data_IF_941764141614
#
_entry.id   IF_941764141614
#
_cell.length_a   1.000
_cell.length_b   1.000
_cell.length_c   1.000
_cell.angle_alpha   90.00
_cell.angle_beta   90.00
_cell.angle_gamma   90.00
#
_symmetry.space_group_name_H-M   'P 1'
#
loop_
_entity.id
_entity.type
_entity.pdbx_description
1 polymer ?
#
# COMPACT_ATOMS: atom_id res chain seq x y z
N UNK A 1 -15.49 -40.58 -2.03
CA UNK A 1 -16.51 -39.62 -1.25
C UNK A 1 -14.91 -38.67 -0.86
N UNK A 2 -13.97 -38.24 -1.47
CA UNK A 2 -13.14 -37.36 -0.92
C UNK A 2 -13.12 -36.40 -0.26
N UNK A 3 -12.37 -36.22 0.79
CA UNK A 3 -12.56 -35.33 2.01
C UNK A 3 -11.77 -34.26 1.21
N UNK A 4 -12.49 -33.07 1.47
CA UNK A 4 -11.91 -32.15 0.99
C UNK A 4 -10.94 -31.37 2.36
N UNK A 5 -10.29 -30.76 2.36
CA UNK A 5 -9.14 -30.12 3.64
C UNK A 5 -9.50 -28.92 3.44
N UNK A 6 -10.05 -28.58 4.36
CA UNK A 6 -10.69 -27.18 5.17
C UNK A 6 -9.70 -25.83 4.63
N UNK A 7 -8.61 -25.94 4.60
CA UNK A 7 -7.79 -25.00 4.56
C UNK A 7 -6.86 -24.79 3.36
N UNK A 8 -6.92 -25.35 2.35
CA UNK A 8 -6.05 -25.00 1.13
C UNK A 8 -7.21 -24.71 0.13
N UNK A 9 -7.41 -24.32 -0.70
CA UNK A 9 -7.31 -23.42 -2.38
C UNK A 9 -7.54 -24.68 -3.01
N UNK A 10 -8.78 -25.16 -3.15
CA UNK A 10 -8.87 -26.37 -4.25
C UNK A 10 -10.08 -26.26 -5.28
N UNK A 11 -9.77 -27.05 -6.46
CA UNK A 11 -10.70 -26.44 -7.72
C UNK A 11 -10.96 -28.25 -8.12
N UNK A 12 -12.48 -28.63 -7.72
CA UNK A 12 -12.77 -29.40 -8.36
C UNK A 12 -13.45 -29.28 -9.79
N UNK A 13 -12.82 -30.33 -10.93
CA UNK A 13 -13.47 -30.01 -12.19
C UNK A 13 -14.79 -31.05 -12.75
N UNK A 14 -15.58 -30.71 -13.56
CA UNK A 14 -16.54 -31.74 -13.67
C UNK A 14 -17.39 -30.66 -15.37
N UNK A 15 -17.27 -31.90 -16.38
CA UNK A 15 -17.85 -31.73 -17.25
C UNK A 15 -19.24 -32.28 -17.04
N UNK A 16 -20.18 -31.05 -17.78
CA UNK A 16 -21.70 -31.18 -17.64
C UNK A 16 -22.19 -30.39 -19.09
N UNK A 17 -22.17 -31.84 -20.18
CA UNK A 17 -22.87 -31.47 -21.34
C UNK A 17 -21.69 -30.64 -22.23
N UNK A 18 -21.02 -30.82 -22.17
CA UNK A 18 -19.63 -29.43 -22.76
C UNK A 18 -19.58 -28.40 -22.14
N UNK A 19 -19.89 -28.12 -20.67
CA UNK A 19 -19.68 -26.94 -20.07
C UNK A 19 -19.00 -27.58 -18.90
N UNK A 20 -17.87 -26.83 -19.13
CA UNK A 20 -16.61 -26.88 -18.25
C UNK A 20 -17.04 -26.17 -16.28
N UNK A 21 -17.79 -27.10 -15.36
CA UNK A 21 -17.97 -26.75 -13.77
C UNK A 21 -16.87 -27.21 -13.45
N UNK A 22 -16.26 -25.68 -12.74
CA UNK A 22 -15.32 -25.98 -11.59
C UNK A 22 -15.97 -25.24 -10.59
N UNK A 23 -15.90 -26.42 -9.23
CA UNK A 23 -15.75 -26.21 -8.27
C UNK A 23 -14.95 -25.43 -7.10
N UNK A 24 -14.87 -24.56 -6.54
CA UNK A 24 -13.98 -24.10 -5.83
C UNK A 24 -14.12 -24.11 -4.40
N UNK A 25 -12.45 -24.46 -3.65
CA UNK A 25 -13.26 -24.64 -2.07
C UNK A 25 -12.43 -24.31 -1.75
N UNK A 26 -11.86 -23.73 -0.03
CA UNK A 26 -10.80 -23.38 0.85
C UNK A 26 -10.75 -22.31 0.98
N UNK A 27 -9.77 -21.85 1.15
CA UNK A 27 -9.37 -20.53 1.59
C UNK A 27 -8.43 -19.38 0.29
N UNK A 28 -9.32 -18.71 -0.48
CA UNK A 28 -8.82 -17.83 -1.58
C UNK A 28 -8.11 -16.40 -0.42
N UNK A 29 -7.25 -16.53 -0.14
CA UNK A 29 -6.59 -15.40 0.30
C UNK A 29 -5.23 -15.20 0.34
N UNK A 30 -4.73 -14.17 0.46
CA UNK A 30 -2.96 -13.81 0.27
C UNK A 30 -2.06 -14.77 1.18
N UNK A 31 -2.53 -14.92 2.25
CA UNK A 31 -2.19 -16.34 2.91
C UNK A 31 -1.42 -17.55 2.05
N UNK A 32 -2.30 -17.37 1.31
CA UNK A 32 -1.50 -18.67 0.42
C UNK A 32 -1.51 -18.49 -1.29
N UNK A 33 -1.14 -16.97 -1.73
CA UNK A 33 -0.72 -17.27 -2.90
C UNK A 33 0.31 -17.91 -3.73
N UNK A 34 1.04 -18.40 -2.99
CA UNK A 34 1.89 -19.42 -4.25
C UNK A 34 0.56 -20.23 -4.57
N UNK A 35 -0.26 -20.69 -4.26
CA UNK A 35 -0.97 -22.28 -4.36
C UNK A 35 -2.01 -21.22 -5.11
N UNK A 36 -2.69 -20.04 -5.18
CA UNK A 36 -3.64 -19.76 -5.44
C UNK A 36 -3.09 -19.11 -7.03
N UNK A 37 -1.71 -19.02 -7.42
CA UNK A 37 -1.15 -18.49 -8.54
C UNK A 37 -1.26 -19.60 -9.26
N UNK A 38 -0.88 -20.83 -8.83
CA UNK A 38 -0.68 -21.79 -9.49
C UNK A 38 -1.95 -22.38 -10.08
N UNK A 39 -3.08 -22.57 -9.28
CA UNK A 39 -4.35 -23.09 -9.32
C UNK A 39 -4.72 -22.18 -10.86
N UNK A 40 -4.98 -21.16 -9.99
CA UNK A 40 -5.17 -19.76 -11.43
C UNK A 40 -4.86 -20.24 -12.68
N UNK A 41 -3.25 -20.47 -12.49
CA UNK A 41 -2.91 -20.83 -13.91
C UNK A 41 -3.31 -22.11 -14.74
N UNK A 42 -3.54 -22.76 -14.02
CA UNK A 42 -4.47 -24.07 -14.13
C UNK A 42 -5.70 -23.87 -14.56
N UNK A 43 -6.26 -23.18 -14.01
CA UNK A 43 -8.14 -22.68 -14.56
C UNK A 43 -7.72 -22.31 -15.77
N UNK A 44 -6.81 -20.87 -16.00
CA UNK A 44 -7.23 -20.59 -17.20
C UNK A 44 -6.86 -21.17 -18.11
N UNK A 45 -5.77 -22.44 -18.23
CA UNK A 45 -5.44 -23.07 -19.52
C UNK A 45 -6.29 -23.88 -19.39
N UNK A 46 -7.26 -24.75 -18.61
CA UNK A 46 -8.57 -25.31 -18.78
C UNK A 46 -9.81 -24.80 -19.52
N UNK A 47 -9.83 -23.74 -19.09
CA UNK A 47 -10.81 -22.81 -19.36
C UNK A 47 -10.68 -22.31 -21.02
N UNK A 48 -9.45 -22.30 -21.27
CA UNK A 48 -9.20 -21.83 -22.80
C UNK A 48 -9.37 -23.20 -23.75
N UNK A 49 -9.42 -24.43 -23.09
CA UNK A 49 -9.92 -25.30 -24.06
C UNK A 49 -11.43 -25.74 -24.21
N UNK A 50 -12.15 -24.84 -23.93
CA UNK A 50 -13.64 -25.20 -23.48
C UNK A 50 -14.01 -23.66 -24.06
N UNK A 51 -15.54 -23.93 -24.77
CA UNK A 51 -17.00 -23.04 -24.87
C UNK A 51 -17.04 -21.84 -23.98
N UNK A 52 -17.85 -22.86 -22.70
CA UNK A 52 -18.16 -22.39 -21.87
C UNK A 52 -18.15 -22.67 -20.57
N UNK A 53 -17.66 -22.18 -19.50
CA UNK A 53 -17.02 -22.52 -18.40
C UNK A 53 -17.99 -22.08 -17.10
N UNK A 54 -18.37 -22.62 -15.70
CA UNK A 54 -19.05 -22.13 -14.97
C UNK A 54 -18.11 -22.24 -13.25
N UNK A 55 -17.72 -21.39 -12.98
CA UNK A 55 -17.13 -21.27 -11.53
C UNK A 55 -18.33 -21.54 -10.01
N UNK A 56 -17.89 -22.38 -9.51
CA UNK A 56 -19.10 -22.21 -8.15
C UNK A 56 -17.91 -21.53 -7.03
N UNK A 57 -18.26 -20.96 -6.33
CA UNK A 57 -17.08 -20.49 -5.15
C UNK A 57 -17.84 -20.28 -3.97
N UNK A 58 -19.39 -21.74 -4.37
CA UNK A 58 -20.12 -21.65 -2.88
C UNK A 58 -19.55 -22.58 -1.63
N UNK A 59 -18.17 -23.20 -2.24
CA UNK A 59 -17.97 -23.87 -1.62
C UNK A 59 -16.31 -23.32 -0.82
N UNK A 60 -15.75 -22.06 -1.34
CA UNK A 60 -14.93 -20.97 -0.81
C UNK A 60 -15.29 -20.59 0.54
N UNK A 61 -14.71 -20.68 1.87
CA UNK A 61 -14.69 -20.16 3.40
C UNK A 61 -14.54 -19.10 3.40
N UNK A 62 -13.31 -18.47 2.96
CA UNK A 62 -13.27 -17.03 2.79
C UNK A 62 -12.32 -16.69 1.62
N UNK A 63 -12.91 -15.50 0.97
CA UNK A 63 -12.31 -14.83 -0.04
C UNK A 63 -12.11 -13.37 0.58
N UNK A 64 -10.64 -13.19 -0.25
CA UNK A 64 -10.26 -11.48 0.02
C UNK A 64 -10.09 -11.14 -1.63
N UNK A 65 -9.25 -9.83 -1.26
CA UNK A 65 -9.06 -8.85 -2.62
C UNK A 65 -8.63 -9.53 -3.79
N UNK A 66 -6.97 -10.05 -3.09
CA UNK A 66 -6.48 -10.89 -4.14
C UNK A 66 -7.34 -12.04 -5.08
N UNK A 67 -7.84 -12.90 -3.88
CA UNK A 67 -8.32 -13.98 -4.66
C UNK A 67 -9.45 -13.76 -5.18
N UNK A 68 -10.24 -12.45 -5.22
CA UNK A 68 -11.27 -11.82 -6.71
C UNK A 68 -10.50 -11.40 -7.50
N UNK A 69 -9.49 -10.90 -7.43
CA UNK A 69 -8.54 -10.30 -8.11
C UNK A 69 -8.11 -11.12 -9.37
N UNK A 70 -7.93 -11.96 -8.60
CA UNK A 70 -7.52 -13.51 -10.13
C UNK A 70 -7.92 -14.46 -10.53
N UNK A 71 -9.38 -14.62 -9.58
CA UNK A 71 -10.71 -15.19 -10.11
C UNK A 71 -11.32 -14.24 -11.35
N UNK A 72 -11.36 -12.57 -11.31
CA UNK A 72 -11.35 -11.60 -12.03
C UNK A 72 -10.89 -11.88 -13.28
N UNK A 73 -9.10 -11.72 -12.95
CA UNK A 73 -8.32 -12.14 -14.17
C UNK A 73 -8.55 -13.59 -14.69
N UNK A 74 -8.76 -14.65 -14.61
CA UNK A 74 -9.36 -15.97 -14.85
C UNK A 74 -10.61 -16.15 -16.09
N UNK A 75 -11.41 -14.99 -15.66
CA UNK A 75 -12.43 -14.68 -16.40
C UNK A 75 -12.63 -13.71 -17.04
N UNK A 76 -11.66 -12.60 -17.23
CA UNK A 76 -11.15 -11.76 -18.41
C UNK A 76 -9.65 -12.32 -19.37
N UNK A 77 -9.42 -13.25 -18.82
CA UNK A 77 -8.53 -14.18 -19.90
C UNK A 77 -9.22 -15.15 -20.69
N UNK A 78 -10.80 -16.21 -20.18
CA UNK A 78 -11.36 -16.81 -20.89
C UNK A 78 -12.53 -16.39 -21.85
N UNK A 79 -12.67 -14.93 -21.41
CA UNK A 79 -13.73 -14.44 -22.27
C UNK A 79 -12.76 -13.57 -23.54
N UNK A 80 -11.58 -12.86 -23.53
CA UNK A 80 -10.59 -12.58 -23.96
C UNK A 80 -10.51 -13.82 -24.99
N UNK A 81 -10.49 -15.13 -25.10
CA UNK A 81 -10.53 -16.26 -26.02
C UNK A 81 -11.68 -16.96 -26.32
N UNK A 82 -12.57 -15.73 -26.13
CA UNK A 82 -14.58 -16.58 -27.11
C UNK A 82 -14.51 -17.17 -25.97
N UNK A 83 -14.74 -18.23 -24.75
CA UNK A 83 -14.91 -18.58 -23.87
C UNK A 83 -16.40 -18.02 -23.07
N UNK A 84 -17.32 -18.47 -22.99
CA UNK A 84 -18.25 -17.42 -21.86
C UNK A 84 -18.08 -18.12 -20.14
N UNK A 85 -17.34 -17.19 -18.99
CA UNK A 85 -17.00 -17.69 -17.88
C UNK A 85 -18.44 -17.39 -17.02
N UNK A 86 -18.87 -17.71 -16.36
CA UNK A 86 -19.99 -17.65 -15.07
C UNK A 86 -19.48 -17.63 -14.15
N UNK A 87 -19.56 -16.67 -13.27
CA UNK A 87 -19.02 -16.71 -11.53
C UNK A 87 -20.11 -16.82 -11.23
N UNK A 88 -20.38 -18.22 -10.41
CA UNK A 88 -21.61 -18.35 -9.29
C UNK A 88 -21.25 -18.43 -8.01
N UNK A 89 -21.67 -17.73 -7.15
CA UNK A 89 -22.10 -17.69 -5.29
C UNK A 89 -23.16 -18.06 -4.82
N UNK A 90 -23.27 -18.70 -3.71
CA UNK A 90 -24.32 -18.94 -2.86
C UNK A 90 -24.27 -18.02 -1.40
N UNK A 91 -23.01 -17.19 -1.83
CA UNK A 91 -22.75 -16.50 -0.40
C UNK A 91 -22.79 -14.75 -1.00
N UNK A 92 -23.63 -14.31 -0.58
CA UNK A 92 -23.89 -12.39 -1.00
C UNK A 92 -22.31 -11.78 -0.60
N UNK A 93 -21.65 -12.30 0.48
CA UNK A 93 -20.56 -11.14 0.70
C UNK A 93 -18.99 -11.41 -0.80
N UNK A 94 -19.50 -12.40 -1.43
CA UNK A 94 -18.43 -12.65 -2.41
C UNK A 94 -18.81 -11.75 -3.38
N UNK A 95 -20.48 -11.62 -3.90
CA UNK A 95 -20.63 -11.13 -5.34
C UNK A 95 -20.29 -9.46 -4.14
N UNK A 96 -20.35 -8.96 -3.41
CA UNK A 96 -20.01 -7.35 -3.01
C UNK A 96 -18.24 -7.34 -3.48
N UNK A 97 -17.08 -8.24 -3.36
CA UNK A 97 -16.28 -7.94 -3.24
C UNK A 97 -15.71 -8.33 -4.72
N UNK A 98 -16.14 -9.26 -5.77
CA UNK A 98 -16.23 -10.03 -7.42
C UNK A 98 -16.42 -8.32 -7.81
N UNK A 99 -17.93 -7.81 -7.25
CA UNK A 99 -18.19 -6.52 -8.22
C UNK A 99 -17.27 -5.17 -7.80
N UNK A 100 -16.76 -5.22 -6.57
CA UNK A 100 -15.17 -4.36 -6.58
C UNK A 100 -14.27 -4.16 -6.96
N UNK A 101 -14.03 -5.28 -7.28
CA UNK A 101 -12.76 -5.75 -8.08
C UNK A 101 -12.84 -5.12 -9.14
N UNK A 102 -14.08 -6.34 -9.61
CA UNK A 102 -13.89 -5.81 -11.51
C UNK A 102 -14.44 -4.14 -11.72
N UNK A 103 -14.92 -3.26 -11.08
CA UNK A 103 -15.09 -1.84 -11.05
C UNK A 103 -13.61 -0.87 -11.13
N UNK A 104 -12.64 -1.68 -10.16
CA UNK A 104 -11.50 -1.32 -9.59
C UNK A 104 -10.17 -1.39 -10.85
N UNK A 105 -10.17 -3.14 -11.19
CA UNK A 105 -9.45 -3.59 -12.54
C UNK A 105 -9.67 -2.98 -13.80
N UNK A 106 -10.54 -2.49 -14.34
CA UNK A 106 -10.87 -2.16 -15.88
C UNK A 106 -9.45 -1.10 -16.13
N UNK A 107 -8.64 -0.35 -15.53
CA UNK A 107 -8.09 0.60 -16.55
C UNK A 107 -6.72 0.58 -16.84
N UNK A 108 -6.00 -0.81 -16.35
CA UNK A 108 -4.67 -0.75 -16.55
C UNK A 108 -4.35 -1.61 -18.01
N UNK A 109 -3.91 -0.39 -19.36
CA UNK A 109 -3.33 -0.85 -20.01
C UNK A 109 -2.05 0.12 -20.01
N UNK A 110 -1.30 -1.56 -20.50
CA UNK A 110 0.78 -0.91 -20.31
C UNK A 110 0.76 0.02 -21.31
N UNK A 111 1.05 0.65 -20.70
CA UNK A 111 1.49 2.14 -22.29
C UNK A 111 2.28 1.72 -22.74
N UNK A 112 1.46 1.89 -24.53
CA UNK A 112 2.85 1.66 -25.47
C UNK A 112 3.36 2.81 -25.61
N UNK A 113 5.05 2.96 -24.90
CA UNK A 113 5.65 4.29 -25.05
C UNK A 113 6.76 4.33 -26.07
N UNK A 114 5.96 4.46 -27.62
CA UNK A 114 6.77 4.74 -28.84
C UNK A 114 8.22 5.13 -28.19
N UNK A 115 9.54 4.68 -28.10
CA UNK A 115 10.77 5.52 -27.85
C UNK A 115 11.10 6.63 -29.09
N UNK A 116 10.90 8.13 -28.38
CA UNK A 116 11.38 9.46 -28.82
C UNK A 116 11.38 10.65 -28.50
N UNK A 117 12.18 11.58 -28.42
CA UNK A 117 12.22 12.32 -28.17
C UNK A 117 10.84 13.41 -27.24
N UNK A 118 9.61 13.29 -28.38
CA UNK A 118 8.60 13.54 -27.62
C UNK A 118 8.00 13.17 -26.93
N UNK A 119 8.10 11.51 -26.74
CA UNK A 119 7.25 10.98 -25.40
C UNK A 119 8.15 11.29 -24.26
N UNK A 120 9.75 11.64 -24.43
CA UNK A 120 10.26 12.15 -23.26
C UNK A 120 9.81 13.47 -22.59
N UNK A 121 8.88 14.68 -23.58
CA UNK A 121 8.61 15.78 -23.39
C UNK A 121 7.39 15.72 -22.79
N UNK A 122 6.86 14.55 -23.37
CA UNK A 122 4.78 14.46 -22.72
C UNK A 122 5.26 14.00 -21.10
N UNK A 123 6.54 12.86 -20.92
CA UNK A 123 6.23 12.60 -19.63
C UNK A 123 6.90 13.47 -18.87
N UNK A 124 7.82 14.51 -19.17
CA UNK A 124 7.57 15.56 -18.60
C UNK A 124 6.82 16.29 -18.16
N UNK A 125 6.03 16.67 -19.36
CA UNK A 125 4.66 17.44 -18.98
C UNK A 125 3.74 17.09 -18.03
N UNK A 126 3.49 16.24 -18.32
CA UNK A 126 2.56 14.95 -17.21
C UNK A 126 3.41 14.64 -16.08
N UNK A 127 4.78 14.61 -15.52
CA UNK A 127 5.25 14.86 -14.39
C UNK A 127 5.21 15.77 -13.70
N UNK A 128 5.54 16.59 -14.58
CA UNK A 128 4.93 18.26 -14.16
C UNK A 128 3.77 18.35 -13.57
N UNK A 129 2.09 18.41 -14.24
CA UNK A 129 0.93 18.93 -14.53
C UNK A 129 0.53 17.86 -12.90
N UNK A 130 1.58 16.84 -12.60
CA UNK A 130 1.00 15.58 -11.65
C UNK A 130 1.44 16.46 -10.24
N UNK A 131 2.61 16.53 -10.26
CA UNK A 131 3.54 17.59 -9.34
C UNK A 131 2.36 18.60 -8.90
N UNK A 132 1.91 19.14 -10.07
CA UNK A 132 1.49 20.46 -9.80
C UNK A 132 -0.25 20.16 -9.09
N UNK A 133 -0.70 19.44 -9.51
CA UNK A 133 -1.76 18.43 -8.77
C UNK A 133 -1.41 18.28 -7.21
N UNK A 134 -0.57 17.67 -7.06
CA UNK A 134 -0.25 17.32 -5.85
C UNK A 134 -0.10 18.38 -5.13
N UNK A 135 0.62 19.51 -5.38
CA UNK A 135 1.01 20.45 -4.52
C UNK A 135 -0.09 21.04 -4.19
N UNK A 136 -1.38 21.41 -4.86
CA UNK A 136 -2.75 22.11 -4.56
C UNK A 136 -3.22 21.14 -4.12
N UNK A 137 -3.17 19.52 -3.87
CA UNK A 137 -3.72 18.67 -3.34
C UNK A 137 -3.09 18.51 -1.45
N UNK A 138 -2.10 18.70 -1.87
CA UNK A 138 -1.38 19.41 -0.64
C UNK A 138 -1.71 20.63 0.17
N UNK A 139 -1.75 21.86 -0.53
CA UNK A 139 -2.07 23.08 0.12
C UNK A 139 -3.78 22.79 0.71
N UNK A 140 -4.85 21.79 -0.34
CA UNK A 140 -6.24 21.91 0.31
C UNK A 140 -6.16 21.14 1.58
N UNK A 141 -5.10 19.75 1.69
CA UNK A 141 -5.04 19.14 2.92
C UNK A 141 -4.56 20.01 3.77
N UNK A 142 -3.55 20.70 4.37
CA UNK A 142 -3.34 21.51 4.95
C UNK A 142 -3.92 22.58 5.14
N UNK A 143 -4.82 23.15 4.34
CA UNK A 143 -6.18 23.72 5.01
C UNK A 143 -7.09 23.28 5.76
N UNK A 144 -7.16 21.73 5.20
CA UNK A 144 -8.41 20.72 6.61
C UNK A 144 -7.66 20.58 7.64
N UNK A 145 -6.37 20.11 7.32
CA UNK A 145 -5.76 20.25 8.92
C UNK A 145 -5.77 21.53 9.77
N UNK A 146 -5.33 22.74 9.37
CA UNK A 146 -5.20 23.89 10.02
C UNK A 146 -7.03 24.19 10.55
N UNK A 147 -7.97 23.94 9.67
CA UNK A 147 -9.14 24.26 9.69
C UNK A 147 -9.52 23.19 11.13
N UNK A 148 -9.34 22.12 10.78
CA UNK A 148 -9.26 20.73 11.99
C UNK A 148 -8.47 21.52 13.27
N UNK A 149 -7.42 21.89 13.47
CA UNK A 149 -6.96 22.52 14.27
C UNK A 149 -7.41 23.92 14.83
N UNK A 150 -7.96 24.31 14.21
CA UNK A 150 -8.65 25.93 14.35
C UNK A 150 -9.87 25.24 15.43
N UNK A 151 -10.60 24.34 14.47
CA UNK A 151 -11.99 23.87 15.58
C UNK A 151 -11.77 23.03 16.77
N UNK A 152 -10.62 22.67 16.67
CA UNK A 152 -10.01 21.50 17.87
C UNK A 152 -9.83 22.62 19.11
N UNK A 153 -9.21 23.71 18.89
CA UNK A 153 -8.87 25.08 19.67
C UNK A 153 -10.20 25.06 20.23
N UNK A 154 -11.18 25.88 18.96
CA UNK A 154 -12.62 26.87 19.58
C UNK A 154 -13.39 25.77 20.12
N UNK A 155 -13.28 24.33 20.01
CA UNK A 155 -14.03 23.01 20.51
C UNK A 155 -13.80 22.12 20.88
N UNK A 156 -13.57 22.04 22.17
CA UNK A 156 -12.37 21.19 22.97
C UNK A 156 -13.42 20.11 23.48
N UNK A 157 -14.79 19.72 23.40
CA UNK A 157 -15.63 19.18 24.02
C UNK A 157 -15.31 17.84 22.08
N UNK A 158 -15.18 18.30 21.53
CA UNK A 158 -14.66 17.26 20.61
C UNK A 158 -13.48 16.19 20.07
N UNK A 159 -12.77 17.41 21.24
CA UNK A 159 -11.09 17.01 20.85
C UNK A 159 -11.07 16.04 21.62
N UNK A 160 -10.40 14.90 21.23
CA UNK A 160 -9.79 13.54 21.90
C UNK A 160 -8.31 13.52 22.41
N UNK A 161 -7.87 14.37 23.26
CA UNK A 161 -7.05 14.35 23.93
C UNK A 161 -6.45 13.02 24.12
N UNK A 162 -7.13 11.94 24.80
CA UNK A 162 -6.10 10.55 25.33
C UNK A 162 -5.08 10.44 23.71
N UNK A 163 -6.22 10.38 22.27
CA UNK A 163 -5.69 10.18 21.16
C UNK A 163 -3.95 10.69 20.55
N UNK A 164 -4.31 12.14 20.87
CA UNK A 164 -2.99 13.20 21.16
C UNK A 164 -2.00 12.70 21.35
N UNK A 165 -2.17 12.05 23.19
CA UNK A 165 -1.27 12.36 23.95
C UNK A 165 -0.44 10.98 23.30
N UNK A 166 -1.39 9.76 23.01
CA UNK A 166 -0.77 8.63 22.39
C UNK A 166 0.32 8.64 21.08
N UNK A 167 -0.28 9.57 20.36
CA UNK A 167 0.30 9.99 18.93
C UNK A 167 1.86 10.68 19.74
N UNK A 168 1.76 12.07 20.40
CA UNK A 168 3.14 12.09 21.23
C UNK A 168 4.00 11.07 21.72
N UNK A 169 3.39 10.07 22.53
CA UNK A 169 4.44 8.43 23.33
C UNK A 169 4.95 8.32 21.63
N UNK A 170 4.03 7.98 20.96
CA UNK A 170 4.36 7.02 19.80
C UNK A 170 5.94 7.93 18.92
N UNK A 171 5.66 9.20 19.04
CA UNK A 171 6.59 9.70 18.26
C UNK A 171 7.83 10.14 19.10
N UNK A 172 7.76 10.60 19.98
CA UNK A 172 8.27 11.35 20.83
C UNK A 172 9.50 10.58 21.69
N UNK A 173 8.52 9.41 22.54
CA UNK A 173 9.26 8.48 23.13
C UNK A 173 10.09 7.52 22.53
N UNK A 174 9.65 7.30 21.24
CA UNK A 174 10.40 6.44 20.63
C UNK A 174 11.49 6.89 19.88
N UNK A 175 11.23 7.96 19.26
CA UNK A 175 12.46 9.08 18.44
C UNK A 175 13.38 8.99 19.31
N UNK A 176 12.85 9.85 20.98
CA UNK A 176 13.89 10.32 21.98
C UNK A 176 15.37 9.74 22.01
N UNK A 177 15.49 8.18 22.13
CA UNK A 177 17.26 7.39 22.33
C UNK A 177 17.74 7.93 20.86
N UNK A 178 17.36 7.95 19.79
CA UNK A 178 17.92 8.18 18.56
C UNK A 178 18.44 10.26 18.79
N UNK A 179 17.68 11.16 19.50
CA UNK A 179 17.59 12.35 19.29
C UNK A 179 18.80 12.46 20.50
N UNK A 180 18.76 11.99 21.48
CA UNK A 180 19.87 11.88 22.73
C UNK A 180 20.97 11.74 22.31
N UNK A 181 21.19 10.06 21.53
CA UNK A 181 22.49 10.37 21.22
C UNK A 181 22.93 10.81 19.67
N UNK A 182 22.30 11.26 18.89
CA UNK A 182 22.83 12.30 18.14
C UNK A 182 23.21 13.78 18.91
N UNK A 183 22.42 14.09 19.51
CA UNK A 183 22.36 15.25 20.25
C UNK A 183 24.45 15.29 21.12
N UNK A 184 24.08 14.37 21.77
CA UNK A 184 25.42 13.99 22.20
C UNK A 184 26.49 13.81 22.05
N UNK A 185 26.44 13.08 20.92
CA UNK A 185 27.88 13.09 19.59
C UNK A 185 27.82 14.32 18.66
N UNK A 186 26.62 14.63 18.17
CA UNK A 186 27.38 16.25 17.56
C UNK A 186 27.98 17.21 18.79
N UNK A 187 27.16 17.60 19.75
CA UNK A 187 27.61 17.89 21.13
C UNK A 187 29.23 17.85 21.29
N UNK A 188 29.55 16.31 21.38
CA UNK A 188 31.44 16.13 21.57
C UNK A 188 32.33 16.58 20.56
N UNK A 189 31.85 16.17 18.95
CA UNK A 189 32.34 16.62 17.76
C UNK A 189 32.54 17.99 17.95
N UNK A 190 31.89 18.83 18.06
CA UNK A 190 31.86 20.08 17.87
C UNK A 190 32.25 20.85 19.04
N UNK A 191 32.33 20.36 20.40
CA UNK A 191 33.20 20.99 21.56
C UNK A 191 34.60 20.45 21.30
N UNK A 192 35.07 19.21 20.44
CA UNK A 192 36.40 19.00 20.48
C UNK A 192 37.06 19.43 19.06
N UNK A 193 35.85 19.95 18.12
CA UNK A 193 36.51 20.99 17.23
C UNK A 193 37.09 22.17 17.55
N UNK A 194 36.26 22.84 18.26
CA UNK A 194 36.45 24.12 19.21
C UNK A 194 37.24 24.21 20.32
N UNK A 195 37.75 22.97 21.01
CA UNK A 195 39.01 23.39 21.05
C UNK A 195 40.07 23.74 20.55
N UNK A 196 40.59 22.75 19.65
CA UNK A 196 41.77 22.97 18.39
C UNK A 196 41.88 23.75 17.85
N UNK A 197 40.64 24.38 17.49
CA UNK A 197 40.45 25.93 16.63
C UNK A 197 41.29 26.72 18.04
N UNK A 198 40.25 26.96 18.99
CA UNK A 198 41.11 28.30 19.86
C UNK A 198 42.01 27.84 20.95
N UNK A 199 42.22 26.69 20.95
CA UNK A 199 43.82 26.77 21.21
C UNK A 199 44.94 27.45 20.52
N UNK A 200 44.33 27.82 19.45
CA UNK A 200 45.62 28.21 18.30
C UNK A 200 45.67 30.17 18.50
N UNK A 201 44.75 30.29 19.40
CA UNK A 201 44.36 31.33 19.91
C UNK A 201 44.47 31.99 21.61
N UNK A 202 44.79 30.61 22.47
CA UNK A 202 45.34 30.65 23.97
C UNK A 202 43.61 31.05 24.07
N UNK A 203 42.41 30.41 23.75
CA UNK A 203 41.10 30.77 24.31
C UNK A 203 40.29 29.52 24.91
N UNK A 204 41.08 28.64 24.72
CA UNK A 204 40.32 27.48 25.56
C UNK A 204 39.20 27.18 26.20
N UNK A 205 39.47 28.62 27.76
CA UNK A 205 38.26 28.49 28.31
C UNK A 205 37.19 29.01 27.75
N UNK A 206 36.94 29.72 26.54
CA UNK A 206 35.96 29.65 25.79
C UNK A 206 34.76 28.80 25.21
N UNK A 207 35.38 27.70 25.17
CA UNK A 207 34.81 26.50 24.18
C UNK A 207 33.44 26.44 24.56
N UNK A 208 33.46 26.11 26.00
CA UNK A 208 31.86 25.83 26.82
C UNK A 208 31.22 26.94 26.81
N UNK A 209 31.10 28.33 26.41
CA UNK A 209 30.46 29.35 26.07
C UNK A 209 30.37 29.26 24.70
N UNK A 210 31.27 28.89 23.93
CA UNK A 210 31.13 28.75 22.16
C UNK A 210 29.89 27.60 22.15
N UNK A 211 30.29 26.70 22.16
CA UNK A 211 29.18 25.10 22.04
C UNK A 211 27.86 25.48 22.68
N UNK A 212 28.07 26.57 23.77
CA UNK A 212 25.94 27.08 24.34
C UNK A 212 25.86 27.42 23.48
N UNK A 213 26.40 28.74 22.92
CA UNK A 213 25.74 29.50 21.85
C UNK A 213 25.53 28.71 20.51
N UNK A 214 26.68 27.89 19.71
CA UNK A 214 26.02 27.12 18.83
C UNK A 214 24.89 25.93 18.89
N UNK A 215 25.06 25.50 19.99
CA UNK A 215 23.54 24.58 19.91
C UNK A 215 22.54 25.33 20.46
N UNK A 216 22.18 26.68 21.11
CA UNK A 216 20.74 27.38 21.01
C UNK A 216 20.83 27.96 19.79
N UNK A 217 20.92 28.54 18.59
CA UNK A 217 21.30 29.04 17.74
C UNK A 217 21.00 28.87 16.90
N UNK A 218 22.01 27.76 16.12
CA UNK A 218 22.35 27.10 14.75
C UNK A 218 22.11 25.63 15.06
N UNK A 219 22.07 24.95 16.20
CA UNK A 219 21.63 23.58 15.89
C UNK A 219 20.34 22.98 16.53
N UNK A 220 20.09 23.83 17.74
CA UNK A 220 18.43 23.17 17.83
C UNK A 220 16.95 23.70 17.26
N UNK A 221 17.21 23.28 16.36
CA UNK A 221 16.21 23.78 15.23
C UNK A 221 15.80 22.50 14.55
#
# INVERSE_FOLDING_TARGET
MAVVDAVEPQAVYRDDGGVLVVSLAGRWSVGRAPRLEALTSELSERIGSVSQARLDLSAIERLDTLGAYLLDQVKQAGEAKGVAVELTSRRPEHAVLLREVERNVTDYQPPVHPIGLVTVLVDIGQAVTRFGRDLAGGAVFLGEVMAGCVGALFGPRRFRGPSLINQIELIAFNGAPIIILISFLVGCIVAQQGIFQLQRFGATAFVVNLTGILVLRELSV
#
